data_IF_605030058440
#
_entry.id   IF_605030058440
#
_cell.length_a   1.000
_cell.length_b   1.000
_cell.length_c   1.000
_cell.angle_alpha   90.00
_cell.angle_beta   90.00
_cell.angle_gamma   90.00
#
_symmetry.space_group_name_H-M   'P 1'
#
loop_
_entity.id
_entity.type
_entity.pdbx_description
1 polymer ?
#
# COMPACT_ATOMS: atom_id res chain seq x y z
N UNK A 1 -22.28 -18.42 13.42
CA UNK A 1 -21.32 -18.16 12.49
C UNK A 1 -20.98 -16.80 12.20
N UNK A 2 -20.33 -16.10 12.94
CA UNK A 2 -19.97 -14.65 12.82
C UNK A 2 -19.14 -14.84 11.14
N UNK A 3 -20.02 -13.91 10.29
CA UNK A 3 -19.24 -14.29 9.18
C UNK A 3 -18.36 -13.33 8.55
N UNK A 4 -17.84 -12.47 9.38
CA UNK A 4 -16.68 -11.36 9.44
C UNK A 4 -15.73 -12.00 9.30
N UNK A 5 -14.43 -10.77 9.12
CA UNK A 5 -13.17 -11.36 9.95
C UNK A 5 -12.80 -10.69 11.17
N UNK A 6 -11.65 -11.33 11.95
CA UNK A 6 -12.11 -10.97 13.54
C UNK A 6 -10.99 -9.91 14.11
N UNK A 7 -10.71 -9.00 12.61
CA UNK A 7 -9.47 -7.94 12.82
C UNK A 7 -10.47 -6.92 11.69
N UNK A 8 -10.22 -5.54 12.04
CA UNK A 8 -10.61 -4.46 11.36
C UNK A 8 -9.16 -4.33 10.46
N UNK A 9 -9.79 -4.35 8.96
CA UNK A 9 -8.78 -4.46 7.86
C UNK A 9 -8.16 -2.47 8.24
N UNK A 10 -8.63 -2.15 8.32
CA UNK A 10 -8.00 -0.51 8.17
C UNK A 10 -7.32 -0.36 9.71
N UNK A 11 -7.53 -0.88 10.72
CA UNK A 11 -6.59 -0.99 11.84
C UNK A 11 -5.28 -1.59 11.36
N UNK A 12 -5.56 -2.89 11.33
CA UNK A 12 -4.46 -4.15 10.56
C UNK A 12 -3.63 -3.74 9.53
N UNK A 13 -3.79 -2.99 8.26
CA UNK A 13 -3.24 -3.08 7.49
C UNK A 13 -3.10 -1.62 7.23
N UNK A 14 -3.66 -0.67 7.77
CA UNK A 14 -3.42 0.77 8.13
C UNK A 14 -2.38 1.31 6.79
N UNK A 15 -1.47 0.82 7.22
CA UNK A 15 0.54 1.21 6.34
C UNK A 15 0.02 0.87 4.93
N UNK A 16 -0.35 -0.17 4.47
CA UNK A 16 -0.60 -0.10 3.24
C UNK A 16 -1.73 0.76 2.19
N UNK A 17 -2.88 0.82 3.22
CA UNK A 17 -3.58 1.99 3.10
C UNK A 17 -3.31 3.44 2.66
N UNK A 18 -2.58 3.73 4.08
CA UNK A 18 -1.87 4.81 3.61
C UNK A 18 -1.30 5.41 1.98
N UNK A 19 -0.05 4.05 1.92
CA UNK A 19 0.26 4.07 0.81
C UNK A 19 -0.34 4.25 -0.58
N UNK A 20 -1.24 3.73 -0.49
CA UNK A 20 -2.28 3.43 -1.67
C UNK A 20 -3.01 4.92 -1.68
N UNK A 21 -3.59 5.32 -0.49
CA UNK A 21 -3.96 6.74 -0.57
C UNK A 21 -3.26 7.84 -0.89
N UNK A 22 -1.96 7.85 -0.51
CA UNK A 22 -0.50 8.68 -1.00
C UNK A 22 -0.49 8.42 -2.39
N UNK A 23 -0.44 7.34 -3.00
CA UNK A 23 -0.35 7.33 -4.22
C UNK A 23 -1.59 7.74 -5.05
N UNK A 24 -3.07 7.70 -4.62
CA UNK A 24 -3.88 7.76 -5.38
C UNK A 24 -4.04 9.55 -5.60
N UNK A 25 -3.62 10.16 -4.01
CA UNK A 25 -3.26 11.71 -3.88
C UNK A 25 -2.31 12.27 -4.96
N UNK A 26 -1.01 11.77 -4.92
CA UNK A 26 -0.27 12.07 -6.35
C UNK A 26 -0.86 12.16 -7.90
N UNK A 27 -1.81 11.44 -7.76
CA UNK A 27 -2.23 11.12 -9.59
C UNK A 27 -3.31 11.90 -9.39
N UNK A 28 -4.10 12.04 -8.44
CA UNK A 28 -5.32 13.05 -8.30
C UNK A 28 -4.53 14.31 -8.78
N UNK A 29 -3.29 15.13 -7.82
CA UNK A 29 -2.68 16.11 -7.92
C UNK A 29 -2.24 16.47 -9.00
N UNK A 30 -2.12 15.95 -10.10
CA UNK A 30 -1.61 16.02 -11.16
C UNK A 30 -0.04 16.71 -10.88
N UNK A 31 0.39 15.68 -9.87
CA UNK A 31 2.45 15.66 -9.95
C UNK A 31 3.03 15.09 -10.77
N UNK A 32 2.42 14.63 -11.91
CA UNK A 32 3.17 14.23 -12.82
C UNK A 32 4.31 15.24 -13.27
N UNK A 33 4.90 16.28 -12.04
CA UNK A 33 5.93 17.02 -12.38
C UNK A 33 6.84 15.94 -13.12
N UNK A 34 7.24 16.08 -14.37
CA UNK A 34 8.42 16.23 -14.76
C UNK A 34 8.83 17.76 -15.42
N UNK A 35 9.95 18.01 -14.46
CA UNK A 35 10.41 19.61 -15.35
C UNK A 35 11.24 19.40 -16.48
N UNK A 36 10.89 18.98 -17.40
CA UNK A 36 12.01 19.24 -18.80
C UNK A 36 11.08 17.88 -19.83
N UNK A 37 10.15 18.73 -20.28
CA UNK A 37 10.03 18.11 -21.38
C UNK A 37 10.19 16.41 -22.24
N UNK A 38 9.58 15.76 -21.42
CA UNK A 38 9.76 14.27 -21.92
C UNK A 38 9.00 13.68 -20.98
N UNK A 39 8.04 12.64 -22.25
CA UNK A 39 6.87 11.50 -21.58
C UNK A 39 6.57 11.62 -20.64
N UNK A 40 5.40 12.45 -20.93
CA UNK A 40 3.85 12.28 -19.97
C UNK A 40 2.96 11.02 -19.81
N UNK A 41 3.07 10.14 -20.81
CA UNK A 41 2.70 8.87 -20.89
C UNK A 41 2.96 8.02 -20.28
N UNK A 42 4.34 7.85 -20.44
CA UNK A 42 5.32 6.78 -19.05
C UNK A 42 5.15 6.88 -17.51
N UNK A 43 5.22 8.16 -17.33
CA UNK A 43 4.71 8.07 -15.97
C UNK A 43 3.43 7.53 -15.61
N UNK A 44 2.30 8.05 -16.02
CA UNK A 44 0.84 8.11 -15.38
C UNK A 44 0.74 6.47 -15.83
N UNK A 45 1.28 5.73 -16.58
CA UNK A 45 0.74 4.32 -16.64
C UNK A 45 1.75 3.65 -15.38
N UNK A 46 2.88 3.80 -15.75
CA UNK A 46 3.47 3.20 -14.51
C UNK A 46 3.26 3.76 -13.04
N UNK A 47 2.73 4.71 -12.80
CA UNK A 47 1.75 5.01 -11.67
C UNK A 47 0.40 4.11 -11.85
N UNK A 48 0.06 3.83 -12.16
CA UNK A 48 -1.25 3.38 -12.51
C UNK A 48 -0.46 1.23 -12.14
N UNK A 49 0.33 1.11 -12.95
CA UNK A 49 0.49 -0.28 -12.41
C UNK A 49 1.22 -0.12 -11.25
N UNK A 50 2.13 0.80 -10.39
CA UNK A 50 2.24 0.37 -9.64
C UNK A 50 1.06 0.48 -8.21
N UNK A 51 -0.34 1.21 -8.18
CA UNK A 51 -1.16 1.05 -7.80
C UNK A 51 -1.78 -0.25 -7.53
N UNK A 52 -2.08 -0.89 -8.75
CA UNK A 52 -2.75 -2.19 -9.21
C UNK A 52 -1.62 -3.07 -8.50
N UNK A 53 -0.27 -3.24 -8.54
CA UNK A 53 0.45 -4.44 -7.57
C UNK A 53 0.25 -3.76 -5.94
N UNK A 54 0.53 -2.96 -5.87
CA UNK A 54 0.27 -2.12 -4.33
C UNK A 54 -1.81 -2.75 -3.54
N UNK A 55 -2.55 -2.87 -4.51
CA UNK A 55 -3.63 -3.50 -4.32
C UNK A 55 -3.60 -5.02 -4.10
N UNK A 56 -3.15 -4.94 -5.28
CA UNK A 56 -2.75 -6.72 -5.31
C UNK A 56 -2.10 -7.25 -4.17
N UNK A 57 -0.69 -6.73 -3.37
CA UNK A 57 -0.70 -7.23 -2.47
C UNK A 57 -1.49 -7.39 -1.22
N UNK A 58 -2.23 -6.28 -1.07
CA UNK A 58 -2.55 -5.95 0.13
C UNK A 58 -3.82 -7.26 0.29
N UNK A 59 -4.20 -7.33 -1.00
CA UNK A 59 -5.39 -8.35 -1.31
C UNK A 59 -5.09 -9.64 -0.68
N UNK A 60 -3.96 -10.23 -1.49
CA UNK A 60 -3.29 -11.11 -0.97
C UNK A 60 -3.17 -11.14 0.30
N UNK A 61 -2.30 -10.15 1.08
CA UNK A 61 -2.12 -10.06 2.49
C UNK A 61 -3.12 -10.51 3.28
N UNK A 62 -4.21 -10.00 3.02
CA UNK A 62 -6.04 -9.94 3.56
C UNK A 62 -6.13 -11.86 3.37
N UNK A 63 -6.33 -11.95 2.31
CA UNK A 63 -6.53 -13.36 1.69
C UNK A 63 -5.67 -14.58 2.49
N UNK A 64 -4.64 -14.40 3.22
CA UNK A 64 -3.52 -15.22 3.35
C UNK A 64 -3.32 -15.10 4.67
N UNK A 65 -4.28 -14.10 5.38
CA UNK A 65 -4.29 -13.85 6.85
C UNK A 65 -2.59 -13.35 7.18
N UNK A 66 -1.73 -12.85 6.12
CA UNK A 66 -0.55 -12.24 6.66
C UNK A 66 -0.74 -11.04 7.30
N UNK A 67 0.38 -10.95 8.09
CA UNK A 67 0.68 -9.13 8.82
C UNK A 67 0.64 -8.34 8.08
N UNK A 68 -0.04 -7.25 8.70
CA UNK A 68 0.38 -5.84 8.06
C UNK A 68 1.71 -5.56 8.15
N UNK A 69 2.09 -4.61 7.22
CA UNK A 69 3.70 -3.93 7.58
C UNK A 69 3.93 -3.30 9.17
N UNK A 70 3.18 -2.89 9.58
CA UNK A 70 3.23 -1.96 10.87
C UNK A 70 3.12 -3.14 11.76
N UNK A 71 2.83 -4.41 12.05
CA UNK A 71 2.98 -5.72 12.81
C UNK A 71 4.58 -6.72 12.12
N UNK A 72 4.86 -6.59 10.93
CA UNK A 72 5.88 -7.20 10.53
C UNK A 72 7.45 -5.98 11.47
N UNK A 73 7.05 -4.88 11.38
CA UNK A 73 8.23 -4.37 11.74
C UNK A 73 7.97 -4.57 13.77
N UNK A 74 6.98 -4.57 13.92
CA UNK A 74 7.42 -4.39 15.59
C UNK A 74 7.53 -5.78 16.16
N UNK A 75 7.38 -6.94 14.81
CA UNK A 75 8.21 -8.63 15.27
C UNK A 75 9.18 -8.24 15.27
N UNK A 76 10.06 -7.47 14.22
CA UNK A 76 11.48 -6.83 14.08
C UNK A 76 11.89 -6.67 15.38
N UNK A 77 11.69 -5.66 15.70
CA UNK A 77 11.69 -5.13 17.17
C UNK A 77 11.62 -5.74 18.08
N UNK A 78 10.85 -6.19 18.82
CA UNK A 78 10.44 -7.41 19.41
C UNK A 78 11.55 -8.58 19.71
N UNK A 79 11.82 -9.18 18.30
CA UNK A 79 12.70 -10.19 18.48
C UNK A 79 14.31 -9.55 18.42
N UNK A 80 14.35 -8.44 18.95
CA UNK A 80 16.12 -7.70 19.05
C UNK A 80 16.07 -7.66 20.52
N UNK A 81 16.48 -8.41 21.27
CA UNK A 81 16.46 -8.18 22.59
C UNK A 81 18.21 -7.46 22.49
N UNK A 82 18.22 -6.28 22.65
CA UNK A 82 19.46 -5.82 23.29
C UNK A 82 19.47 -5.66 24.65
#
# INVERSE_FOLDING_TARGET
MSNGLEYDIKEKYGYELNEISNKLNQLEAGRVYENGGSKMDGSLATNIKQLRKMIGELLLKIQNGKDGTDDEIAKLFINKDY
#
